data_IF_523716846678
#
_entry.id   IF_523716846678
#
_cell.length_a   1.000
_cell.length_b   1.000
_cell.length_c   1.000
_cell.angle_alpha   90.00
_cell.angle_beta   90.00
_cell.angle_gamma   90.00
#
_symmetry.space_group_name_H-M   'P 1'
#
loop_
_entity.id
_entity.type
_entity.pdbx_description
1 polymer ?
#
# COMPACT_ATOMS: atom_id res chain seq x y z
N UNK A 1 28.08 -13.25 14.64
CA UNK A 1 27.11 -12.96 13.95
C UNK A 1 27.34 -13.76 12.45
N UNK A 2 25.94 -14.82 12.22
CA UNK A 2 26.36 -15.52 10.98
C UNK A 2 26.21 -14.11 9.48
N UNK A 3 26.88 -15.00 8.39
CA UNK A 3 27.21 -14.21 7.17
C UNK A 3 26.70 -14.66 5.82
N UNK A 4 26.06 -14.52 5.12
CA UNK A 4 25.24 -15.20 4.10
C UNK A 4 24.65 -16.15 4.18
N UNK A 5 23.68 -15.57 5.07
CA UNK A 5 22.54 -15.92 5.37
C UNK A 5 21.33 -15.37 4.32
N UNK A 6 19.78 -15.55 4.33
CA UNK A 6 18.57 -15.17 3.39
C UNK A 6 18.64 -14.01 3.81
N UNK A 7 18.70 -13.35 4.92
CA UNK A 7 18.08 -12.16 5.05
C UNK A 7 19.66 -11.32 4.60
N UNK A 8 21.10 -11.78 4.45
CA UNK A 8 21.73 -10.62 3.81
C UNK A 8 21.66 -10.88 2.47
N UNK A 9 21.66 -11.96 1.72
CA UNK A 9 21.34 -12.07 0.20
C UNK A 9 20.02 -10.91 -0.21
N UNK A 10 19.09 -11.37 0.74
CA UNK A 10 17.99 -10.44 0.11
C UNK A 10 17.93 -8.82 0.49
N UNK A 11 18.69 -8.06 1.52
CA UNK A 11 19.26 -7.23 2.23
C UNK A 11 20.18 -6.11 0.95
N UNK A 12 21.24 -7.35 0.62
CA UNK A 12 22.34 -6.81 -0.24
C UNK A 12 21.65 -6.67 -1.53
N UNK A 13 20.38 -7.51 -1.58
CA UNK A 13 19.67 -7.05 -3.08
C UNK A 13 18.84 -5.93 -3.47
N UNK A 14 18.51 -5.89 -2.51
CA UNK A 14 17.85 -4.27 -1.91
C UNK A 14 18.36 -2.86 -1.81
N UNK A 15 19.83 -2.82 -1.58
CA UNK A 15 20.73 -1.78 -1.55
C UNK A 15 21.09 -1.35 -2.28
N UNK A 16 21.16 -0.37 -2.60
CA UNK A 16 20.85 0.72 -4.00
C UNK A 16 22.55 1.53 -3.43
N UNK A 17 23.27 1.76 -2.01
CA UNK A 17 24.19 2.31 -1.81
C UNK A 17 23.74 2.35 -0.01
N UNK A 18 25.24 2.84 0.41
CA UNK A 18 25.70 3.63 1.85
C UNK A 18 25.48 5.05 2.10
N UNK A 19 24.70 5.63 2.26
CA UNK A 19 24.31 7.35 2.53
C UNK A 19 25.63 7.27 3.11
N UNK A 20 26.08 8.51 3.14
CA UNK A 20 27.42 9.35 4.24
C UNK A 20 26.80 9.02 5.62
N UNK A 21 25.90 9.05 6.23
CA UNK A 21 25.74 8.67 7.23
C UNK A 21 26.08 7.72 7.54
N UNK A 22 26.32 6.09 7.34
CA UNK A 22 26.32 5.07 7.28
C UNK A 22 24.78 4.38 7.37
N UNK A 23 24.19 4.96 6.51
CA UNK A 23 22.95 4.21 6.89
C UNK A 23 22.84 3.40 5.24
N UNK A 24 22.01 2.40 5.27
CA UNK A 24 22.14 1.92 3.99
C UNK A 24 20.57 2.49 3.46
N UNK A 25 20.31 2.55 2.21
CA UNK A 25 19.37 3.06 1.28
C UNK A 25 18.91 1.66 0.88
N UNK A 26 17.50 1.61 1.14
CA UNK A 26 16.92 0.82 0.75
C UNK A 26 15.95 0.47 -0.95
N UNK A 27 16.25 -0.47 -1.60
CA UNK A 27 15.00 -0.09 -2.28
C UNK A 27 13.63 -0.92 -2.46
N UNK A 28 12.41 -0.30 -2.26
CA UNK A 28 11.08 -1.33 -1.83
C UNK A 28 10.42 -1.93 -2.88
N UNK A 29 10.92 -3.32 -2.66
CA UNK A 29 9.84 -3.99 -4.18
C UNK A 29 9.17 -4.24 -4.80
N UNK A 30 8.39 -4.13 -3.22
CA UNK A 30 6.73 -4.24 -3.10
C UNK A 30 5.92 -3.45 -2.09
N UNK A 31 4.88 -2.53 -2.32
CA UNK A 31 4.04 -1.64 -1.77
C UNK A 31 2.39 -2.40 -1.50
N UNK A 32 2.53 -2.84 -0.25
CA UNK A 32 1.24 -3.12 0.23
C UNK A 32 0.44 -2.10 1.17
N UNK A 33 -0.93 -1.88 0.49
CA UNK A 33 -1.84 -0.78 0.97
C UNK A 33 -3.17 -1.03 1.01
N UNK A 34 -3.52 -0.24 2.45
CA UNK A 34 -5.01 -0.04 2.74
C UNK A 34 -5.48 0.80 3.42
N UNK A 35 -7.05 0.88 3.30
CA UNK A 35 -7.73 1.79 3.72
C UNK A 35 -7.41 2.86 4.86
N UNK A 36 -6.84 2.15 5.56
CA UNK A 36 -6.79 2.96 6.97
C UNK A 36 -5.69 3.53 6.95
N UNK A 37 -5.00 3.48 6.46
CA UNK A 37 -3.48 4.01 6.08
C UNK A 37 -3.18 5.11 4.69
N UNK A 38 -3.48 4.87 3.88
CA UNK A 38 -3.31 5.13 2.21
C UNK A 38 -3.45 6.45 1.59
N UNK A 39 -4.97 6.44 2.50
CA UNK A 39 -5.28 8.34 2.27
C UNK A 39 -4.19 9.07 2.68
N UNK A 40 -3.92 8.77 3.70
CA UNK A 40 -2.73 10.01 3.98
C UNK A 40 -1.66 10.26 3.70
N UNK A 41 -1.50 9.18 3.53
CA UNK A 41 0.33 8.62 2.00
C UNK A 41 -0.10 9.35 0.78
N UNK A 42 -1.19 8.95 0.11
CA UNK A 42 -1.47 9.83 -1.03
C UNK A 42 -1.65 11.34 -0.70
N UNK A 43 -2.46 11.54 0.16
CA UNK A 43 -2.34 13.28 0.50
C UNK A 43 -1.11 13.62 0.73
N UNK A 44 0.10 13.60 1.30
CA UNK A 44 1.50 13.45 1.20
C UNK A 44 1.82 13.72 0.14
N UNK A 45 2.41 12.65 -0.69
CA UNK A 45 2.26 12.50 -1.97
C UNK A 45 2.04 13.68 -2.84
N UNK A 46 0.66 13.82 -2.84
CA UNK A 46 -0.33 14.91 -3.62
C UNK A 46 0.56 16.52 -3.42
N UNK A 47 0.55 16.83 -2.16
CA UNK A 47 1.06 17.83 -1.26
C UNK A 47 2.70 18.15 -1.76
N UNK A 48 3.83 16.80 -1.67
CA UNK A 48 4.80 17.11 -1.97
C UNK A 48 4.78 17.21 -3.52
N UNK A 49 4.08 17.13 -4.94
CA UNK A 49 4.10 16.93 -5.45
C UNK A 49 4.31 15.62 -6.53
N UNK A 50 4.60 14.65 -6.08
CA UNK A 50 5.00 13.47 -5.92
C UNK A 50 4.19 12.49 -6.79
N UNK A 51 4.51 11.37 -7.97
CA UNK A 51 3.89 10.30 -8.47
C UNK A 51 4.36 8.99 -7.42
N UNK A 52 3.17 8.47 -7.51
CA UNK A 52 3.92 6.49 -7.45
C UNK A 52 4.68 6.09 -8.17
N UNK A 53 5.33 5.81 -8.01
CA UNK A 53 6.70 5.41 -9.34
C UNK A 53 7.10 4.66 -9.88
N UNK A 54 6.07 3.20 -8.99
CA UNK A 54 5.93 1.74 -9.32
C UNK A 54 4.77 1.42 -8.77
N UNK A 55 3.53 1.98 -10.14
CA UNK A 55 1.81 1.26 -9.37
C UNK A 55 2.04 0.06 -9.69
N UNK A 56 2.84 -0.77 -10.27
CA UNK A 56 3.45 -1.66 -11.21
C UNK A 56 3.20 -2.83 -9.74
N UNK A 57 4.30 -2.67 -8.93
CA UNK A 57 5.00 -2.91 -8.10
C UNK A 57 4.19 -2.56 -6.36
N UNK A 58 2.96 -1.77 -6.33
CA UNK A 58 1.95 -1.40 -5.50
C UNK A 58 0.11 -2.11 -5.68
N UNK A 59 0.08 -3.05 -4.48
CA UNK A 59 -1.36 -4.12 -4.51
C UNK A 59 -2.00 -2.82 -3.52
N UNK A 60 -2.93 -2.43 -3.94
CA UNK A 60 -4.40 -2.46 -2.90
C UNK A 60 -5.47 -3.45 -2.46
N UNK A 61 -5.82 -3.45 -1.18
CA UNK A 61 -7.09 -4.19 -0.85
C UNK A 61 -7.75 -3.45 0.36
N UNK A 62 -9.29 -3.61 0.49
CA UNK A 62 -9.70 -3.23 1.80
C UNK A 62 -10.00 -4.67 2.43
N UNK A 63 -9.77 -4.13 3.78
CA UNK A 63 -9.66 -5.51 4.70
C UNK A 63 -10.10 -4.96 6.29
N UNK A 64 -10.09 -3.81 6.62
CA UNK A 64 -9.95 -3.28 8.42
C UNK A 64 -11.29 -2.65 8.62
N UNK A 65 -11.93 -2.04 7.56
CA UNK A 65 -13.30 -1.44 7.92
C UNK A 65 -14.44 -1.64 7.32
N UNK A 66 -14.33 -2.84 6.03
CA UNK A 66 -15.65 -3.25 5.45
C UNK A 66 -16.66 -4.35 6.28
N UNK A 67 -17.61 -3.64 6.53
CA UNK A 67 -18.79 -4.49 7.38
C UNK A 67 -19.08 -5.46 6.89
N UNK A 68 -19.40 -6.59 8.37
CA UNK A 68 -19.78 -8.01 7.79
C UNK A 68 -20.81 -8.24 7.40
N UNK A 69 -22.04 -7.32 7.72
CA UNK A 69 -23.02 -7.57 8.01
C UNK A 69 -24.53 -7.21 6.58
N UNK A 70 -23.76 -5.82 6.12
CA UNK A 70 -24.11 -5.07 5.18
C UNK A 70 -22.88 -4.15 4.39
N UNK A 71 -23.00 -4.50 3.29
CA UNK A 71 -21.94 -4.05 2.89
C UNK A 71 -22.66 -3.35 1.54
N UNK A 72 -23.75 -2.85 1.13
CA UNK A 72 -24.86 -1.88 0.98
C UNK A 72 -24.44 -0.57 0.94
N UNK A 73 -23.78 0.21 -0.25
CA UNK A 73 -23.11 1.44 -0.51
C UNK A 73 -24.07 2.51 -0.63
N UNK A 74 -24.38 3.81 -0.03
CA UNK A 74 -22.72 3.97 1.28
C UNK A 74 -23.25 3.32 2.83
N UNK A 75 -22.29 3.13 3.03
CA UNK A 75 -21.87 2.34 4.64
C UNK A 75 -22.98 3.45 5.70
N UNK A 76 -22.93 2.48 6.57
CA UNK A 76 -23.82 3.10 7.69
C UNK A 76 -22.59 4.07 8.23
N UNK A 77 -21.87 3.51 8.80
CA UNK A 77 -20.49 4.08 9.04
C UNK A 77 -19.69 4.64 8.01
N UNK A 78 -20.08 6.39 7.86
CA UNK A 78 -20.06 7.15 6.75
C UNK A 78 -18.14 7.30 6.97
N UNK A 79 -17.30 7.10 7.61
CA UNK A 79 -15.83 7.35 7.95
C UNK A 79 -15.44 6.39 7.14
N UNK A 80 -15.85 5.18 7.15
CA UNK A 80 -15.26 3.73 6.57
C UNK A 80 -15.76 4.19 4.88
N UNK A 81 -16.87 4.87 4.99
CA UNK A 81 -17.43 4.98 3.32
C UNK A 81 -16.07 5.87 3.07
N UNK A 82 -15.89 6.99 3.69
CA UNK A 82 -15.17 7.91 2.91
C UNK A 82 -13.60 7.86 2.75
N UNK A 83 -13.03 6.55 3.50
CA UNK A 83 -11.60 6.37 3.82
C UNK A 83 -11.89 4.89 2.53
N UNK A 84 -12.68 4.69 2.31
CA UNK A 84 -12.52 3.75 1.01
C UNK A 84 -12.38 4.27 -0.43
N UNK A 85 -13.78 5.06 0.00
CA UNK A 85 -13.67 6.05 -1.41
C UNK A 85 -12.61 6.84 -1.46
N UNK A 86 -11.98 7.16 -0.93
CA UNK A 86 -10.26 8.15 -0.97
C UNK A 86 -9.35 6.78 -1.52
N UNK A 87 -9.20 5.84 -1.49
CA UNK A 87 -8.71 4.17 -1.62
C UNK A 87 -8.83 4.45 -2.96
N UNK A 88 -9.96 4.12 -3.47
CA UNK A 88 -10.50 3.82 -4.53
C UNK A 88 -10.39 4.77 -5.57
N UNK A 89 -10.07 5.95 -5.21
CA UNK A 89 -10.19 7.70 -6.17
C UNK A 89 -8.75 7.42 -6.18
N UNK A 90 -7.61 7.14 -5.19
CA UNK A 90 -5.99 7.30 -5.41
C UNK A 90 -5.86 6.52 -6.42
N UNK A 91 -6.01 5.51 -6.05
CA UNK A 91 -5.43 3.16 -6.93
C UNK A 91 -5.95 3.92 -8.27
N UNK A 92 -7.21 4.61 -8.91
CA UNK A 92 -7.58 4.66 -9.86
C UNK A 92 -6.65 5.89 -10.61
N UNK A 93 -6.47 7.40 -10.11
CA UNK A 93 -5.51 8.12 -10.48
C UNK A 93 -4.30 7.58 -10.76
N UNK A 94 -3.70 6.83 -9.25
CA UNK A 94 -2.23 5.88 -9.70
C UNK A 94 -2.31 4.37 -10.58
N UNK A 95 -2.70 4.39 -11.39
CA UNK A 95 -3.00 2.91 -12.06
C UNK A 95 -2.54 1.66 -11.16
N UNK A 96 -3.00 1.97 -9.43
CA UNK A 96 -2.37 1.04 -8.93
C UNK A 96 -3.40 -0.45 -9.14
N UNK A 97 -2.88 -1.69 -8.55
CA UNK A 97 -3.76 -2.92 -9.00
C UNK A 97 -4.62 -2.61 -7.39
N UNK A 98 -6.07 -2.86 -7.38
CA UNK A 98 -7.20 -2.76 -6.84
C UNK A 98 -7.96 -3.68 -6.77
N UNK A 99 -8.10 -4.67 -5.15
CA UNK A 99 -8.90 -5.93 -4.87
C UNK A 99 -9.91 -5.22 -4.41
N UNK A 100 -11.28 -4.87 -4.76
CA UNK A 100 -11.41 -4.21 -4.08
C UNK A 100 -12.91 -5.32 -3.70
N UNK A 101 -14.06 -5.25 -3.20
CA UNK A 101 -14.86 -5.45 -2.37
C UNK A 101 -15.82 -6.21 -3.69
N UNK A 102 -16.07 -7.15 -3.58
CA UNK A 102 -16.43 -7.50 -5.34
C UNK A 102 -15.58 -8.00 -6.41
N UNK A 103 -14.14 -7.91 -6.10
CA UNK A 103 -13.33 -8.26 -7.02
C UNK A 103 -13.01 -9.51 -7.20
N UNK A 104 -13.77 -10.12 -6.25
CA UNK A 104 -13.51 -12.46 -6.13
C UNK A 104 -11.79 -12.21 -5.76
N UNK A 105 -11.04 -11.49 -5.79
CA UNK A 105 -9.58 -11.56 -4.84
C UNK A 105 -9.51 -10.48 -4.00
N UNK A 106 -10.35 -10.14 -3.29
CA UNK A 106 -10.03 -9.21 -2.10
C UNK A 106 -9.50 -9.73 -0.91
N UNK A 107 -8.92 -10.17 0.03
CA UNK A 107 -8.05 -9.88 1.55
C UNK A 107 -7.99 -9.89 2.63
N UNK A 108 -7.28 -10.19 3.36
CA UNK A 108 -6.48 -9.53 3.99
C UNK A 108 -5.44 -8.80 3.80
N UNK A 109 -4.88 -7.45 3.65
CA UNK A 109 -3.73 -7.19 2.89
C UNK A 109 -2.08 -8.10 2.98
N UNK A 110 -2.10 -9.38 4.12
CA UNK A 110 -0.88 -9.63 4.15
C UNK A 110 -1.44 -11.45 3.99
N UNK A 111 -2.63 -11.43 2.79
CA UNK A 111 -3.32 -12.89 2.38
C UNK A 111 -2.86 -13.43 0.67
#
# INVERSE_FOLDING_TARGET
>A
MSKGTLFDKVWDTHTVQILPSGQTQLFIGLHLIHEVTSPQAFAMLRERGLKVMYPDRTVATVDHIVPTENQARPFVDTLAEEMIQALENSTKDNGIRFYNIGSGSQGVVHV
#
